data_IF_545408011637
#
_entry.id   IF_545408011637
#
_cell.length_a   1.000
_cell.length_b   1.000
_cell.length_c   1.000
_cell.angle_alpha   90.00
_cell.angle_beta   90.00
_cell.angle_gamma   90.00
#
_symmetry.space_group_name_H-M   'P 1'
#
loop_
_entity.id
_entity.type
_entity.pdbx_description
1 polymer ?
#
# COMPACT_ATOMS: atom_id res chain seq x y z
N UNK A 1 1.26 -5.04 -14.76
CA UNK A 1 1.66 -4.94 -13.51
C UNK A 1 1.47 -5.08 -12.06
N UNK A 2 1.86 -6.39 -11.49
CA UNK A 2 1.07 -6.32 -10.29
C UNK A 2 2.19 -5.84 -9.06
N UNK A 3 1.18 -4.63 -8.10
CA UNK A 3 1.95 -3.83 -7.44
C UNK A 3 1.53 -4.12 -5.70
N UNK A 4 2.30 -3.92 -4.63
CA UNK A 4 1.68 -4.34 -3.22
C UNK A 4 1.68 -2.77 -2.80
N UNK A 5 0.36 -2.21 -2.78
CA UNK A 5 0.14 -0.84 -2.26
C UNK A 5 0.75 -0.59 -0.53
N UNK A 6 1.58 0.26 -0.07
CA UNK A 6 1.67 0.74 1.05
C UNK A 6 0.43 1.24 1.67
N UNK A 7 -0.30 1.16 3.34
CA UNK A 7 -1.30 2.01 3.40
C UNK A 7 -0.59 3.70 3.80
N UNK A 8 0.40 3.65 3.72
CA UNK A 8 0.91 5.07 3.45
C UNK A 8 0.18 5.96 2.49
N UNK A 9 0.67 4.61 1.21
CA UNK A 9 -0.19 5.19 -0.31
C UNK A 9 -1.43 5.83 -0.01
N UNK A 10 -2.17 4.26 0.43
CA UNK A 10 -3.38 5.02 0.29
C UNK A 10 -4.39 6.17 1.14
N UNK A 11 -3.58 6.07 2.31
CA UNK A 11 -3.45 7.67 2.92
C UNK A 11 -3.42 8.32 1.86
N UNK A 12 -2.52 8.76 1.32
CA UNK A 12 -1.36 9.54 0.04
C UNK A 12 -3.15 9.90 -0.42
N UNK A 13 -3.31 8.74 -1.04
CA UNK A 13 -4.47 9.44 -2.55
C UNK A 13 -5.94 9.71 -1.39
N UNK A 14 -6.46 9.47 -0.37
CA UNK A 14 -7.20 10.14 0.78
C UNK A 14 -7.05 11.46 0.52
N UNK A 15 -5.90 11.86 1.09
CA UNK A 15 -5.05 13.67 1.52
C UNK A 15 -5.38 14.20 0.11
N UNK A 16 -6.23 14.39 -0.75
CA UNK A 16 -6.09 14.88 -1.88
C UNK A 16 -4.86 14.77 -2.68
N UNK A 17 -4.21 13.81 -2.71
CA UNK A 17 -3.17 13.74 -3.70
C UNK A 17 -3.39 13.19 -5.17
N UNK A 18 -3.21 14.10 -6.15
CA UNK A 18 -3.90 14.00 -7.47
C UNK A 18 -3.22 12.97 -8.52
N UNK A 19 -1.84 12.85 -8.17
CA UNK A 19 -1.13 11.70 -8.80
C UNK A 19 -1.04 10.65 -8.41
N UNK A 20 -0.86 10.71 -6.62
CA UNK A 20 -1.52 9.09 -5.99
C UNK A 20 -2.76 8.62 -6.59
N UNK A 21 -3.49 9.31 -6.76
CA UNK A 21 -4.85 8.72 -7.41
C UNK A 21 -4.63 8.25 -8.75
N UNK A 22 -3.61 9.21 -9.44
CA UNK A 22 -3.76 8.95 -10.97
C UNK A 22 -3.05 7.86 -11.06
N UNK A 23 -2.22 7.56 -10.32
CA UNK A 23 -1.22 5.92 -10.50
C UNK A 23 -2.20 4.88 -9.63
N UNK A 24 -3.39 5.05 -8.87
CA UNK A 24 -4.12 4.01 -8.27
C UNK A 24 -4.98 3.61 -9.61
N UNK A 25 -5.33 4.69 -10.11
CA UNK A 25 -6.80 4.55 -11.19
C UNK A 25 -5.82 3.90 -12.30
N UNK A 26 -4.88 4.03 -12.35
CA UNK A 26 -4.14 3.96 -14.00
C UNK A 26 -4.36 2.10 -14.11
N UNK A 27 -5.02 1.72 -15.44
CA UNK A 27 -5.11 0.40 -15.76
C UNK A 27 -4.11 -0.29 -16.11
N UNK A 28 -3.06 0.00 -16.40
CA UNK A 28 -1.53 -0.72 -16.21
C UNK A 28 -0.71 -1.32 -15.20
N UNK A 29 -1.35 -0.80 -13.81
CA UNK A 29 -1.29 -1.39 -12.58
C UNK A 29 -2.23 -2.02 -11.95
N UNK A 30 -2.08 -3.45 -11.44
CA UNK A 30 -2.91 -4.13 -10.69
C UNK A 30 -2.45 -4.14 -9.13
N UNK A 31 -3.11 -3.58 -8.25
CA UNK A 31 -2.83 -2.95 -7.00
C UNK A 31 -3.25 -3.99 -5.60
N UNK A 32 -2.41 -4.41 -4.58
CA UNK A 32 -2.86 -5.76 -3.99
C UNK A 32 -2.54 -5.19 -2.56
N UNK A 33 -3.16 -5.45 -1.53
CA UNK A 33 -2.78 -4.82 -0.25
C UNK A 33 -3.15 -5.90 0.70
N UNK A 34 -1.84 -6.25 1.96
CA UNK A 34 -2.63 -7.25 3.08
C UNK A 34 -3.50 -6.96 3.47
N UNK A 35 -4.90 -7.68 3.93
CA UNK A 35 -5.56 -7.00 4.94
C UNK A 35 -5.30 -6.47 5.66
N UNK A 36 -4.23 -6.51 6.48
CA UNK A 36 -4.03 -5.46 7.92
C UNK A 36 -4.17 -4.20 7.70
N UNK A 37 -3.83 -3.76 6.36
CA UNK A 37 -4.03 -2.26 5.76
C UNK A 37 -5.52 -1.48 6.31
N UNK A 38 -6.51 -2.39 6.24
CA UNK A 38 -7.88 -2.04 6.78
C UNK A 38 -7.54 -1.93 7.94
N UNK A 39 -7.25 -2.96 8.91
CA UNK A 39 -6.97 -2.77 10.54
C UNK A 39 -6.24 -1.63 10.77
N UNK A 40 -5.16 -1.37 10.47
CA UNK A 40 -4.53 0.31 10.40
C UNK A 40 -5.12 1.15 9.89
N UNK A 41 -5.95 1.35 8.82
CA UNK A 41 -6.87 2.33 8.71
C UNK A 41 -7.85 2.72 9.55
N UNK A 42 -8.75 1.42 10.08
CA UNK A 42 -9.74 1.82 10.53
C UNK A 42 -9.40 2.30 12.06
N UNK A 43 -8.14 1.59 12.56
CA UNK A 43 -7.51 2.58 13.83
C UNK A 43 -6.65 3.46 13.68
N UNK A 44 -6.51 4.10 12.66
CA UNK A 44 -6.26 5.69 13.04
C UNK A 44 -7.16 6.10 12.26
N UNK A 45 -8.35 5.91 11.60
CA UNK A 45 -9.73 6.56 11.06
C UNK A 45 -9.40 8.15 11.86
N UNK A 46 -9.84 7.86 12.73
CA UNK A 46 -9.72 9.56 12.94
C UNK A 46 -8.79 10.61 13.03
N UNK A 47 -7.60 10.24 13.11
CA UNK A 47 -6.38 10.95 12.51
C UNK A 47 -6.46 11.21 10.76
N UNK A 48 -6.80 10.01 10.68
CA UNK A 48 -6.48 10.60 9.03
C UNK A 48 -7.99 11.78 8.27
N UNK A 49 -9.16 11.47 8.87
CA UNK A 49 -10.11 12.06 8.96
C UNK A 49 -9.55 13.22 9.09
N UNK A 50 -9.03 13.56 10.01
CA UNK A 50 -8.49 15.10 10.85
C UNK A 50 -7.39 15.82 9.30
N UNK A 51 -6.66 15.11 8.81
CA UNK A 51 -5.37 15.23 8.09
C UNK A 51 -6.24 15.68 6.93
N UNK A 52 -7.37 14.93 6.18
CA UNK A 52 -7.98 15.10 5.15
C UNK A 52 -8.68 16.27 4.77
N UNK A 53 -8.87 16.69 5.98
CA UNK A 53 -10.31 17.58 6.09
C UNK A 53 -11.32 17.30 4.86
N UNK A 54 -12.00 16.23 5.88
CA UNK A 54 -13.24 15.66 4.78
C UNK A 54 -14.06 15.36 5.54
N UNK A 55 -15.39 15.68 5.31
CA UNK A 55 -16.27 14.79 6.32
C UNK A 55 -16.36 12.88 6.17
N UNK A 56 -16.37 12.28 7.46
CA UNK A 56 -16.50 11.18 7.92
C UNK A 56 -17.21 10.24 7.03
N UNK A 57 -18.22 10.82 6.06
CA UNK A 57 -19.00 9.99 5.34
C UNK A 57 -18.09 10.21 3.57
N UNK A 58 -17.44 10.65 3.71
CA UNK A 58 -16.98 11.02 2.32
C UNK A 58 -15.43 10.72 2.20
N UNK A 59 -14.97 10.43 3.65
CA UNK A 59 -13.75 9.98 4.01
C UNK A 59 -14.17 8.15 3.64
N UNK A 60 -15.51 7.41 4.02
CA UNK A 60 -15.68 6.27 4.40
C UNK A 60 -15.98 5.59 2.48
N UNK A 61 -16.95 6.59 1.94
CA UNK A 61 -17.15 6.91 0.48
C UNK A 61 -16.12 6.50 -0.81
N UNK A 62 -14.75 7.53 -0.52
CA UNK A 62 -13.66 7.41 -1.23
C UNK A 62 -12.74 5.83 -0.72
N UNK A 63 -12.64 6.08 0.48
CA UNK A 63 -12.14 4.88 1.05
C UNK A 63 -12.44 3.05 0.53
N UNK A 64 -13.36 3.29 0.20
CA UNK A 64 -14.79 2.20 -0.31
C UNK A 64 -14.35 2.09 -2.11
N UNK A 65 -13.89 3.26 -2.95
CA UNK A 65 -13.34 3.62 -3.84
C UNK A 65 -12.41 3.00 -4.22
N UNK A 66 -11.26 3.35 -2.85
CA UNK A 66 -10.07 2.69 -3.18
C UNK A 66 -10.09 1.31 -2.64
N UNK A 67 -10.61 0.66 -2.33
CA UNK A 67 -10.82 -0.93 -1.58
C UNK A 67 -10.92 -1.80 -3.05
N UNK A 68 -12.06 -0.93 -3.92
CA UNK A 68 -12.46 -1.66 -4.24
C UNK A 68 -11.36 -2.14 -6.45
N UNK A 69 -10.72 -0.70 -6.03
CA UNK A 69 -9.61 -0.76 -6.87
C UNK A 69 -8.55 -1.79 -6.67
N UNK A 70 -8.42 -2.22 -5.04
CA UNK A 70 -7.51 -3.34 -4.94
C UNK A 70 -8.19 -4.46 -4.55
N UNK A 71 -7.18 -5.43 -5.16
CA UNK A 71 -7.33 -7.06 -4.34
C UNK A 71 -6.47 -6.80 -3.02
N UNK A 72 -7.54 -7.11 -1.89
CA UNK A 72 -6.83 -7.43 -0.67
C UNK A 72 -6.44 -8.97 -0.79
N UNK A 73 -5.14 -9.00 0.70
CA UNK A 73 -4.58 -10.53 0.17
C UNK A 73 -4.97 -10.65 1.81
N UNK A 74 -5.17 -11.59 1.70
CA UNK A 74 -5.40 -12.73 3.51
C UNK A 74 -4.32 -12.56 4.12
N UNK A 75 -4.11 -12.31 5.47
CA UNK A 75 -3.14 -12.72 6.24
C UNK A 75 -2.41 -14.50 6.23
N UNK A 76 -3.46 -15.09 6.40
CA UNK A 76 -3.28 -16.71 6.12
C UNK A 76 -2.13 -16.89 4.94
N UNK A 77 -2.02 -16.12 4.00
CA UNK A 77 -1.40 -16.29 2.60
C UNK A 77 -0.01 -15.72 3.23
N UNK A 78 0.21 -14.56 3.71
CA UNK A 78 1.48 -14.51 3.92
C UNK A 78 2.03 -14.34 5.27
N UNK A 79 1.43 -15.08 6.20
CA UNK A 79 1.73 -15.17 7.69
C UNK A 79 2.88 -16.43 8.24
N UNK A 80 3.21 -17.32 7.13
CA UNK A 80 4.32 -17.97 6.74
C UNK A 80 5.63 -17.30 6.43
N UNK A 81 5.17 -15.81 5.85
CA UNK A 81 6.90 -15.06 5.30
C UNK A 81 6.62 -14.25 6.09
N UNK A 82 5.72 -13.94 7.10
CA UNK A 82 6.17 -12.77 7.89
C UNK A 82 7.50 -13.20 8.80
N UNK A 83 7.60 -14.36 9.42
CA UNK A 83 8.90 -14.60 10.28
C UNK A 83 10.51 -14.20 9.31
N UNK A 84 10.33 -13.83 7.71
CA UNK A 84 11.48 -13.86 7.26
C UNK A 84 12.08 -12.83 6.95
N UNK A 85 11.21 -11.34 7.39
CA UNK A 85 11.37 -9.79 7.41
C UNK A 85 11.49 -9.56 9.15
N UNK A 86 10.84 -10.09 10.03
CA UNK A 86 10.92 -9.82 10.95
C UNK A 86 12.54 -9.36 11.44
N UNK A 87 13.21 -9.77 11.56
CA UNK A 87 14.59 -9.90 11.49
C UNK A 87 15.55 -8.61 10.74
N UNK A 88 14.87 -8.44 9.79
CA UNK A 88 15.75 -7.93 8.36
C UNK A 88 15.00 -6.48 8.17
N UNK A 89 13.96 -6.00 8.76
CA UNK A 89 13.34 -4.66 8.73
C UNK A 89 13.38 -3.91 9.68
N UNK A 90 13.62 -2.71 10.81
CA UNK A 90 13.48 -2.07 11.63
C UNK A 90 11.91 -1.68 12.00
N UNK A 91 11.13 -1.30 11.14
CA UNK A 91 9.67 -1.10 10.96
C UNK A 91 9.03 -2.49 11.14
N UNK A 92 8.21 -3.15 12.05
CA UNK A 92 7.29 -4.68 12.01
C UNK A 92 6.05 -4.07 11.53
N UNK A 93 5.72 -2.88 10.93
CA UNK A 93 4.87 -2.39 10.50
C UNK A 93 4.71 -2.84 8.49
N UNK A 94 6.04 -2.65 7.99
CA UNK A 94 6.59 -2.81 6.90
C UNK A 94 6.59 -4.27 6.68
N UNK A 95 6.68 -4.75 7.49
CA UNK A 95 6.98 -6.75 7.33
C UNK A 95 5.85 -7.09 6.68
N UNK A 96 4.12 -6.72 6.94
CA UNK A 96 3.06 -7.03 6.20
C UNK A 96 3.06 -7.09 4.61
N UNK A 97 3.93 -5.98 3.88
CA UNK A 97 4.05 -5.24 3.18
C UNK A 97 4.77 -6.52 2.33
N UNK A 98 6.06 -6.47 2.69
CA UNK A 98 6.80 -7.36 2.03
C UNK A 98 6.57 -8.59 1.72
N UNK A 99 6.40 -8.82 2.88
CA UNK A 99 5.92 -10.38 3.24
C UNK A 99 4.48 -10.78 2.21
N UNK A 100 3.85 -10.32 1.81
CA UNK A 100 2.91 -10.07 0.66
C UNK A 100 3.26 -10.12 -0.50
N UNK A 101 3.75 -9.76 -0.90
CA UNK A 101 4.78 -9.21 -1.88
C UNK A 101 5.21 -10.41 -2.48
N UNK A 102 5.79 -11.49 -1.81
CA UNK A 102 6.46 -12.11 -2.02
C UNK A 102 5.78 -13.24 -1.80
N UNK A 103 4.78 -13.38 -1.04
CA UNK A 103 3.80 -14.58 -1.36
C UNK A 103 2.61 -14.03 -2.41
N UNK A 104 2.57 -13.03 -3.42
CA UNK A 104 2.03 -13.09 -3.88
C UNK A 104 2.45 -12.94 -5.52
N UNK A 105 3.93 -13.02 -5.20
CA UNK A 105 5.43 -12.97 -6.59
C UNK A 105 4.54 -11.68 -7.33
N UNK A 106 4.22 -10.67 -6.39
CA UNK A 106 4.09 -9.11 -6.88
C UNK A 106 5.38 -8.70 -7.38
N UNK A 107 5.83 -8.02 -8.07
CA UNK A 107 7.09 -7.95 -9.11
C UNK A 107 7.45 -6.13 -7.82
N UNK A 108 6.86 -5.44 -7.32
CA UNK A 108 7.05 -4.33 -6.78
C UNK A 108 6.44 -4.23 -5.73
N UNK A 109 6.86 -3.79 -4.41
CA UNK A 109 6.29 -2.68 -3.08
C UNK A 109 6.75 -1.23 -3.67
N UNK A 110 5.17 -0.46 -3.80
CA UNK A 110 5.05 0.96 -3.60
C UNK A 110 5.37 1.77 -2.33
N UNK A 111 6.07 2.33 -1.82
CA UNK A 111 6.15 2.85 -1.04
C UNK A 111 7.41 4.19 -0.85
N UNK A 112 7.10 4.93 0.00
CA UNK A 112 7.78 5.88 0.20
C UNK A 112 8.36 5.82 1.57
N UNK A 113 8.63 4.95 2.27
CA UNK A 113 9.35 4.77 3.50
C UNK A 113 10.72 4.28 2.78
N UNK A 114 11.68 4.52 3.47
CA UNK A 114 12.80 4.61 3.53
C UNK A 114 13.27 3.15 4.47
N UNK A 115 12.42 2.67 4.99
CA UNK A 115 12.60 1.19 5.92
C UNK A 115 12.27 0.47 4.86
N UNK A 116 11.69 0.26 3.59
CA UNK A 116 11.34 -0.82 2.93
C UNK A 116 12.72 -0.85 2.31
N UNK A 117 13.75 0.01 1.89
CA UNK A 117 14.79 -0.11 1.23
C UNK A 117 16.04 -0.60 2.27
N UNK A 118 15.67 -1.15 3.48
CA UNK A 118 16.73 -1.51 3.98
C UNK A 118 16.95 -3.14 3.84
N UNK A 119 15.98 -3.43 3.13
CA UNK A 119 15.80 -5.43 2.86
C UNK A 119 15.83 -5.31 0.78
N UNK A 120 16.47 -6.13 0.28
CA UNK A 120 16.93 -6.09 -0.70
C UNK A 120 16.39 -7.38 -1.61
N UNK A 121 15.12 -7.96 -0.97
CA UNK A 121 14.66 -9.21 -1.40
C UNK A 121 13.07 -8.97 -2.22
N UNK A 122 12.87 -7.49 -2.26
CA UNK A 122 12.18 -6.90 -2.96
C UNK A 122 12.22 -5.29 -3.09
N UNK A 123 12.23 -5.30 -4.38
CA UNK A 123 12.12 -4.30 -5.45
C UNK A 123 11.04 -2.92 -4.70
N UNK A 124 11.28 -1.81 -4.15
CA UNK A 124 10.70 -0.38 -3.88
C UNK A 124 10.36 0.68 -4.76
N UNK A 125 9.41 0.76 -5.03
CA UNK A 125 8.92 2.07 -5.92
C UNK A 125 8.24 3.34 -5.51
N UNK A 126 8.90 4.33 -6.07
CA UNK A 126 8.01 5.26 -5.76
C UNK A 126 7.23 6.01 -6.82
N UNK A 127 6.62 7.17 -6.78
CA UNK A 127 5.28 7.90 -7.43
C UNK A 127 6.33 8.15 -8.71
N UNK A 128 7.66 8.51 -8.93
CA UNK A 128 8.23 8.72 -9.68
C UNK A 128 8.35 7.32 -10.39
N UNK A 129 8.69 6.24 -10.11
CA UNK A 129 9.49 5.13 -10.80
C UNK A 129 7.91 4.58 -11.90
N UNK A 130 6.55 4.95 -10.81
CA UNK A 130 5.52 4.36 -11.51
C UNK A 130 4.75 5.12 -12.05
N UNK A 131 4.88 6.59 -12.55
CA UNK A 131 4.83 7.18 -13.41
C UNK A 131 5.42 7.48 -14.64
N UNK A 132 6.73 6.61 -14.63
CA UNK A 132 8.01 6.31 -15.72
C UNK A 132 7.36 5.09 -16.50
N UNK A 133 6.96 4.43 -15.84
CA UNK A 133 6.36 3.00 -16.33
C UNK A 133 4.85 3.45 -17.09
N UNK A 134 4.52 4.35 -16.65
CA UNK A 134 2.97 4.96 -16.89
C UNK A 134 2.87 5.03 -18.22
N UNK A 135 3.85 6.13 -18.20
CA UNK A 135 4.32 6.59 -19.73
C UNK A 135 4.54 6.09 -20.92
N UNK A 136 5.53 4.78 -20.67
CA UNK A 136 6.00 4.05 -21.80
C UNK A 136 4.91 2.95 -22.24
#
# INVERSE_FOLDING_TARGET
MMIVIDSNRIVAALLKDSTTRGILFNNKFYFIAPEFVKEEIEKHRGEFIKKAGIASPEFDLLLSLIFESLTLVPKVKYNKVLGKFKSEISDPKDVPYLACCIATRSEWVWSHDPHMKEQDKVKVFTNIDLLRYSRS
#
